data_IF_115049028253
#
_entry.id   IF_115049028253
#
_cell.length_a   1.000
_cell.length_b   1.000
_cell.length_c   1.000
_cell.angle_alpha   90.00
_cell.angle_beta   90.00
_cell.angle_gamma   90.00
#
_symmetry.space_group_name_H-M   'P 1'
#
loop_
_entity.id
_entity.type
_entity.pdbx_description
1 polymer ?
#
# COMPACT_ATOMS: atom_id res chain seq x y z
N UNK A 1 4.14 -39.54 -10.08
CA UNK A 1 3.93 -37.98 -10.52
C UNK A 1 4.33 -36.98 -9.08
N UNK A 2 5.06 -36.33 -8.58
CA UNK A 2 5.32 -36.33 -7.20
C UNK A 2 5.72 -34.70 -7.35
N UNK A 3 4.69 -33.56 -7.08
CA UNK A 3 4.80 -32.40 -7.93
C UNK A 3 5.74 -31.53 -6.92
N UNK A 4 6.62 -30.93 -7.99
CA UNK A 4 7.63 -29.61 -7.88
C UNK A 4 6.98 -28.39 -6.47
N UNK A 5 6.74 -29.17 -5.27
CA UNK A 5 6.40 -27.93 -4.42
C UNK A 5 7.06 -27.42 -3.61
N UNK A 6 8.36 -27.68 -3.69
CA UNK A 6 9.74 -27.04 -2.98
C UNK A 6 9.37 -25.48 -3.71
N UNK A 7 9.30 -25.28 -4.80
CA UNK A 7 8.85 -23.88 -5.40
C UNK A 7 7.40 -23.42 -4.58
N UNK A 8 7.83 -21.87 -3.78
CA UNK A 8 7.25 -21.31 -3.31
C UNK A 8 7.17 -21.58 -1.72
N UNK A 9 7.26 -22.38 -1.29
CA UNK A 9 6.67 -21.57 0.33
C UNK A 9 7.22 -20.68 1.04
N UNK A 10 8.99 -20.45 0.63
CA UNK A 10 9.35 -18.87 0.67
C UNK A 10 9.06 -17.78 0.47
N UNK A 11 8.22 -17.72 -1.51
CA UNK A 11 7.39 -16.82 -1.65
C UNK A 11 6.26 -16.26 -1.25
N UNK A 12 5.42 -17.57 -1.07
CA UNK A 12 4.04 -17.42 -0.32
C UNK A 12 4.28 -16.54 1.40
N UNK A 13 5.30 -17.04 1.69
CA UNK A 13 5.60 -16.42 2.90
C UNK A 13 6.23 -15.03 3.10
N UNK A 14 6.97 -14.68 1.70
CA UNK A 14 7.04 -13.19 1.59
C UNK A 14 6.31 -12.62 0.83
N UNK A 15 5.22 -12.55 1.45
CA UNK A 15 3.98 -11.31 1.42
C UNK A 15 4.52 -10.22 2.34
N UNK A 16 4.64 -9.15 1.66
CA UNK A 16 5.13 -7.80 2.19
C UNK A 16 4.26 -7.90 3.37
N UNK A 17 5.06 -7.94 4.65
CA UNK A 17 3.80 -7.98 5.86
C UNK A 17 2.84 -6.61 5.52
N UNK A 18 1.56 -6.55 5.69
CA UNK A 18 0.95 -5.45 6.00
C UNK A 18 2.04 -4.33 6.61
N UNK A 19 2.30 -4.55 7.50
CA UNK A 19 3.56 -3.67 8.14
C UNK A 19 4.16 -3.52 7.75
N UNK A 20 5.06 -3.89 6.20
CA UNK A 20 5.69 -3.30 5.44
C UNK A 20 5.14 -2.30 4.38
N UNK A 21 3.68 -2.72 4.10
CA UNK A 21 3.03 -2.08 3.06
C UNK A 21 2.22 -0.66 3.42
N UNK A 22 1.82 -0.75 5.10
CA UNK A 22 1.37 0.43 6.19
C UNK A 22 2.14 1.50 5.82
N UNK A 23 2.11 2.07 4.41
CA UNK A 23 3.13 3.44 4.42
C UNK A 23 1.95 4.27 5.18
N UNK A 24 2.60 4.99 6.39
CA UNK A 24 2.20 5.95 7.33
C UNK A 24 0.78 6.75 6.37
N UNK A 25 -0.29 6.42 6.72
CA UNK A 25 -1.50 6.94 6.30
C UNK A 25 -1.70 8.39 6.27
N UNK A 26 -2.01 9.32 5.39
CA UNK A 26 -1.70 10.68 5.17
C UNK A 26 -2.74 11.72 6.31
N UNK A 27 -2.31 12.14 7.41
CA UNK A 27 -2.67 12.49 8.55
C UNK A 27 -3.87 13.79 7.87
N UNK A 28 -4.76 13.89 9.11
CA UNK A 28 -5.77 14.80 8.95
C UNK A 28 -5.05 16.09 8.04
N UNK A 29 -4.00 16.82 8.64
CA UNK A 29 -3.24 18.21 8.63
C UNK A 29 -2.51 18.02 6.96
N UNK A 30 -1.98 16.69 6.45
CA UNK A 30 -1.63 16.71 5.07
C UNK A 30 -2.64 17.10 4.03
N UNK A 31 -3.75 15.89 4.50
CA UNK A 31 -5.24 15.44 3.77
C UNK A 31 -5.74 17.04 3.14
N UNK A 32 -5.89 17.87 4.61
CA UNK A 32 -6.49 19.15 4.76
C UNK A 32 -5.98 19.60 3.60
N UNK A 33 -4.38 19.69 3.37
CA UNK A 33 -3.81 20.89 2.70
C UNK A 33 -3.38 20.76 1.20
N UNK A 34 -3.95 19.35 1.09
CA UNK A 34 -3.81 18.42 -0.18
C UNK A 34 -5.26 18.88 -0.87
N UNK A 35 -6.50 19.23 -0.27
CA UNK A 35 -7.86 19.33 -0.60
C UNK A 35 -7.71 21.32 -0.86
N UNK A 36 -7.10 22.16 0.20
CA UNK A 36 -6.90 23.39 0.17
C UNK A 36 -6.13 23.56 -1.61
N UNK A 37 -5.05 22.87 -1.84
CA UNK A 37 -4.37 22.91 -2.89
C UNK A 37 -4.88 22.46 -4.58
N UNK A 38 -5.78 21.82 -4.04
CA UNK A 38 -6.98 21.56 -5.11
C UNK A 38 -7.39 22.94 -5.83
N UNK A 39 -7.36 23.74 -6.83
CA UNK A 39 -7.86 24.95 -7.16
C UNK A 39 -9.59 24.54 -7.17
N UNK A 40 -10.35 25.05 -6.76
CA UNK A 40 -11.75 24.99 -6.85
C UNK A 40 -11.92 25.44 -7.97
N UNK A 41 -12.22 24.63 -8.92
CA UNK A 41 -12.43 25.23 -10.78
C UNK A 41 -14.30 25.49 -10.44
N UNK A 42 -14.08 26.68 -9.85
CA UNK A 42 -15.70 28.12 -10.22
C UNK A 42 -15.92 28.14 -11.42
N UNK A 43 -16.73 27.57 -12.06
CA UNK A 43 -17.23 27.71 -13.56
C UNK A 43 -18.63 29.11 -13.32
#
# INVERSE_FOLDING_TARGET
MDVKNSMDVKQILNYPSEDESLMESPTDEEIIQGVMDVPADDE
#
